data_IF_044517750765
#
_entry.id   IF_044517750765
#
_cell.length_a   1.000
_cell.length_b   1.000
_cell.length_c   1.000
_cell.angle_alpha   90.00
_cell.angle_beta   90.00
_cell.angle_gamma   90.00
#
_symmetry.space_group_name_H-M   'P 1'
#
loop_
_entity.id
_entity.type
_entity.pdbx_description
1 polymer ?
#
# COMPACT_ATOMS: atom_id res chain seq x y z
N UNK A 1 -4.18 -9.12 -7.53
CA UNK A 1 -3.67 -10.26 -6.78
C UNK A 1 -4.26 -9.94 -5.40
N UNK A 2 -3.67 -10.14 -4.49
CA UNK A 2 -4.29 -10.24 -2.80
C UNK A 2 -4.24 -9.22 -2.21
N UNK A 3 -3.98 -9.45 -1.07
CA UNK A 3 -4.04 -7.75 -0.21
C UNK A 3 -2.98 -6.40 -0.19
N UNK A 4 -1.90 -7.35 -1.32
CA UNK A 4 -0.84 -6.33 -1.33
C UNK A 4 -0.07 -6.37 -0.42
N UNK A 5 0.31 -7.46 0.28
CA UNK A 5 1.95 -7.65 1.13
C UNK A 5 3.02 -7.49 0.50
N UNK A 6 3.26 -7.80 -0.52
CA UNK A 6 4.48 -7.37 -0.87
C UNK A 6 4.72 -6.29 -1.31
N UNK A 7 3.80 -4.94 -1.41
CA UNK A 7 3.76 -3.82 -1.84
C UNK A 7 3.97 -2.99 -0.24
N UNK A 8 3.42 -3.65 0.47
CA UNK A 8 3.98 -2.83 1.75
C UNK A 8 5.02 -3.18 2.43
N UNK A 9 5.86 -4.80 2.21
CA UNK A 9 7.07 -4.87 2.47
C UNK A 9 8.20 -3.99 1.40
N UNK A 10 7.77 -3.87 0.44
CA UNK A 10 8.64 -2.56 -0.41
C UNK A 10 8.53 -1.31 -0.01
N UNK A 11 7.83 -1.15 0.15
CA UNK A 11 7.45 0.20 1.32
C UNK A 11 8.21 0.66 2.62
N UNK A 12 7.97 -0.40 3.17
CA UNK A 12 8.67 -0.80 4.61
C UNK A 12 10.34 -0.55 4.07
N UNK A 13 10.18 -1.14 3.18
CA UNK A 13 12.17 -0.94 2.70
C UNK A 13 12.49 0.40 2.00
N UNK A 14 12.01 1.26 2.16
CA UNK A 14 11.97 2.41 1.78
C UNK A 14 12.25 2.52 0.06
N UNK A 15 11.66 1.50 -0.75
CA UNK A 15 11.81 1.29 -1.99
C UNK A 15 10.14 1.79 -2.79
N UNK A 16 10.63 3.09 -3.78
CA UNK A 16 9.00 3.43 -4.63
C UNK A 16 8.37 2.47 -4.91
N UNK A 17 7.02 2.56 -5.01
CA UNK A 17 6.42 1.45 -5.89
C UNK A 17 5.49 1.78 -6.44
N UNK A 18 5.72 1.04 -7.56
CA UNK A 18 4.83 1.39 -9.54
C UNK A 18 3.76 0.19 -9.38
N UNK A 19 2.54 0.20 -9.38
CA UNK A 19 1.47 -1.40 -9.42
C UNK A 19 0.73 -0.78 -10.28
N UNK A 20 -0.36 -2.04 -10.83
CA UNK A 20 -1.29 -1.53 -11.25
C UNK A 20 -2.77 -1.01 -10.06
N UNK A 21 -3.17 -0.36 -11.37
CA UNK A 21 -4.82 0.38 -10.60
C UNK A 21 -6.00 -0.35 -10.34
N UNK A 22 -5.74 -2.08 -10.24
CA UNK A 22 -6.51 -2.84 -10.31
C UNK A 22 -6.77 -3.35 -8.86
N UNK A 23 -8.45 -4.16 -8.65
CA UNK A 23 -8.68 -4.68 -7.50
C UNK A 23 -8.69 -3.91 -5.83
N UNK A 24 -7.99 -4.88 -4.81
CA UNK A 24 -7.67 -4.14 -3.61
C UNK A 24 -6.30 -3.01 -3.70
N UNK A 25 -5.99 -3.05 -4.43
CA UNK A 25 -3.82 -2.32 -4.66
C UNK A 25 -4.62 -1.40 -4.49
N UNK A 26 -5.47 0.20 -5.00
CA UNK A 26 -5.36 1.17 -4.88
C UNK A 26 -5.87 2.00 -3.38
N UNK A 27 -6.90 0.89 -2.90
CA UNK A 27 -6.88 1.46 -1.40
C UNK A 27 -5.74 0.65 -0.11
N UNK A 28 -5.01 -0.09 -0.99
CA UNK A 28 -4.00 -0.56 0.17
C UNK A 28 -2.55 0.53 0.38
N UNK A 29 -2.08 0.75 -1.05
CA UNK A 29 -1.02 1.71 -1.44
C UNK A 29 -1.59 3.14 -1.45
N UNK A 30 -2.86 3.58 -1.44
CA UNK A 30 -3.06 5.23 -0.75
C UNK A 30 -2.55 5.85 -1.83
N UNK A 31 -1.72 7.08 -0.93
CA UNK A 31 -0.73 7.88 -1.98
C UNK A 31 0.47 7.51 -2.39
N UNK A 32 0.63 6.21 -1.59
CA UNK A 32 2.16 6.13 -1.28
C UNK A 32 2.83 5.01 -2.51
N UNK A 33 1.96 5.07 -3.96
CA UNK A 33 2.42 4.58 -4.94
C UNK A 33 1.96 5.03 -6.07
N UNK A 34 2.83 5.00 -7.28
CA UNK A 34 2.00 5.37 -8.50
C UNK A 34 1.38 4.33 -9.07
N UNK A 35 0.39 4.28 -9.68
CA UNK A 35 -0.58 3.61 -10.35
C UNK A 35 -0.25 3.48 -12.03
N UNK A 36 -0.37 2.69 -12.26
CA UNK A 36 -0.64 2.01 -14.06
C UNK A 36 -2.04 1.57 -14.48
N UNK A 37 -2.45 1.76 -14.97
CA UNK A 37 -3.54 0.96 -16.49
C UNK A 37 -2.27 -0.57 -16.38
N UNK A 38 -3.23 -1.66 -16.40
CA UNK A 38 -2.40 -3.05 -16.79
C UNK A 38 -2.62 -2.99 -18.13
N UNK A 39 -3.63 -2.71 -18.93
CA UNK A 39 -3.86 -2.62 -20.38
C UNK A 39 -3.23 -1.88 -20.85
N UNK A 40 -2.38 -0.93 -20.40
CA UNK A 40 -1.97 -0.01 -21.20
C UNK A 40 -0.57 0.49 -21.10
N UNK A 41 0.19 -0.19 -22.02
CA UNK A 41 2.05 -0.12 -22.20
C UNK A 41 2.00 1.26 -21.67
N UNK A 42 1.62 2.20 -22.63
CA UNK A 42 1.85 3.67 -22.53
C UNK A 42 1.78 4.07 -20.60
N UNK A 43 0.83 3.68 -20.46
CA UNK A 43 0.79 4.02 -18.71
C UNK A 43 1.69 3.69 -17.75
N UNK A 44 2.11 2.29 -18.25
CA UNK A 44 3.41 1.79 -17.33
C UNK A 44 5.09 2.85 -17.62
N UNK A 45 4.64 2.71 -19.20
CA UNK A 45 5.97 3.84 -19.58
C UNK A 45 6.60 5.11 -18.66
N UNK A 46 4.90 5.87 -18.69
CA UNK A 46 4.58 6.73 -18.40
C UNK A 46 5.15 7.02 -16.69
N UNK A 47 4.58 6.20 -16.23
CA UNK A 47 4.74 6.16 -14.85
C UNK A 47 6.25 5.92 -14.53
N UNK A 48 7.18 4.52 -15.37
CA UNK A 48 8.58 4.55 -14.94
C UNK A 48 9.21 5.51 -15.19
N UNK A 49 8.90 6.61 -15.98
CA UNK A 49 9.80 7.58 -16.69
C UNK A 49 9.59 8.22 -16.03
N UNK A 50 8.66 8.88 -15.19
CA UNK A 50 8.31 10.29 -14.28
C UNK A 50 8.76 9.52 -12.91
N UNK A 51 8.96 8.35 -12.64
CA UNK A 51 9.73 7.59 -11.49
C UNK A 51 11.42 8.03 -11.81
N UNK A 52 12.04 7.72 -12.51
CA UNK A 52 13.01 7.97 -13.33
C UNK A 52 14.43 9.31 -12.92
N UNK A 53 13.21 10.39 -13.19
CA UNK A 53 13.36 11.59 -14.16
C UNK A 53 12.94 12.58 -12.90
N UNK A 54 12.62 12.09 -11.69
CA UNK A 54 12.00 12.87 -10.43
C UNK A 54 12.24 12.52 -9.48
N UNK A 55 13.57 13.23 -8.81
CA UNK A 55 13.81 13.08 -7.68
C UNK A 55 13.01 13.06 -6.24
N UNK A 56 12.23 14.32 -6.49
CA UNK A 56 11.63 14.46 -5.18
C UNK A 56 10.51 14.07 -5.01
N UNK A 57 9.65 13.57 -7.11
CA UNK A 57 8.43 12.51 -6.38
C UNK A 57 9.46 10.93 -5.74
N UNK A 58 10.17 10.70 -5.85
CA UNK A 58 10.72 9.21 -5.32
C UNK A 58 11.06 9.80 -4.28
N UNK A 59 11.44 10.21 -3.27
CA UNK A 59 11.96 10.70 -2.17
C UNK A 59 10.13 11.27 -1.75
N UNK A 60 9.41 11.79 -2.16
CA UNK A 60 8.00 11.85 -1.22
C UNK A 60 6.94 10.52 -1.73
N UNK A 61 7.47 9.61 -2.40
CA UNK A 61 6.70 8.10 -2.55
C UNK A 61 7.82 7.58 -1.69
N UNK A 62 8.21 7.34 -1.07
CA UNK A 62 9.24 6.95 -0.01
C UNK A 62 8.68 7.02 1.09
N UNK A 63 8.59 8.14 1.26
CA UNK A 63 8.04 9.25 2.89
C UNK A 63 6.65 8.35 2.69
N UNK A 64 6.35 8.55 1.88
CA UNK A 64 4.78 7.98 2.37
C UNK A 64 4.31 7.14 2.49
N UNK A 65 5.11 5.71 1.53
CA UNK A 65 5.63 4.15 1.57
C UNK A 65 5.71 3.95 3.43
N UNK A 66 6.79 4.86 4.39
CA UNK A 66 7.11 4.53 5.18
C UNK A 66 5.78 4.85 6.07
N UNK A 67 5.14 5.77 5.80
CA UNK A 67 3.71 6.30 6.70
C UNK A 67 2.55 5.63 6.44
N UNK A 68 2.38 5.16 5.23
CA UNK A 68 1.40 4.23 4.75
C UNK A 68 1.83 2.07 5.18
N UNK A 69 2.68 2.25 5.44
CA UNK A 69 2.97 0.47 6.00
C UNK A 69 2.91 0.29 7.17
N UNK A 70 2.85 1.73 8.14
CA UNK A 70 2.74 1.53 9.66
C UNK A 70 1.03 1.51 9.87
N UNK A 71 0.32 1.88 8.85
CA UNK A 71 -1.36 1.35 8.86
C UNK A 71 -1.24 0.07 9.26
N UNK A 72 -0.43 -0.90 8.94
CA UNK A 72 -1.06 -2.34 8.40
C UNK A 72 -0.04 -3.43 10.01
N UNK A 73 0.42 -2.87 10.66
CA UNK A 73 0.98 -3.35 11.90
C UNK A 73 0.09 -4.48 12.34
N UNK A 74 1.09 -5.94 12.41
CA UNK A 74 0.47 -6.94 12.97
C UNK A 74 -0.07 -6.82 14.23
N UNK A 75 0.48 -6.23 15.33
CA UNK A 75 0.20 -5.68 16.64
C UNK A 75 -1.25 -4.95 16.78
N UNK A 76 -1.50 -3.83 15.80
CA UNK A 76 -2.99 -3.26 15.49
C UNK A 76 -3.63 -4.21 15.52
N UNK A 77 -3.35 -4.74 14.20
CA UNK A 77 -4.01 -6.46 13.19
C UNK A 77 -4.99 -6.92 14.68
N UNK A 78 -4.14 -7.48 15.33
CA UNK A 78 -3.96 -8.12 16.86
C UNK A 78 -5.20 -7.59 17.23
N UNK A 79 -4.70 -6.56 18.18
CA UNK A 79 -5.49 -5.28 19.49
C UNK A 79 -6.77 -5.26 18.56
N UNK A 80 -7.36 -4.70 17.17
CA UNK A 80 -8.48 -4.45 16.73
C UNK A 80 -9.57 -5.87 16.89
N UNK A 81 -8.75 -6.63 16.14
CA UNK A 81 -9.28 -8.06 15.92
C UNK A 81 -10.19 -8.67 17.35
N UNK A 82 -8.81 -8.77 18.43
CA UNK A 82 -9.28 -9.24 19.36
C UNK A 82 -10.82 -8.58 20.56
N UNK A 83 -10.45 -6.88 20.34
CA UNK A 83 -11.56 -6.04 20.58
C UNK A 83 -12.66 -6.33 20.11
N UNK A 84 -13.33 -6.99 18.63
CA UNK A 84 -14.26 -7.56 17.66
C UNK A 84 -14.64 -8.54 18.19
N UNK A 85 -13.55 -10.14 18.63
CA UNK A 85 -13.77 -11.18 19.42
C UNK A 85 -14.44 -11.27 20.62
N UNK A 86 -14.49 -9.84 21.60
CA UNK A 86 -14.55 -9.50 22.98
C UNK A 86 -15.95 -9.06 23.27
N UNK A 87 -16.13 -8.18 22.06
CA UNK A 87 -17.60 -7.80 21.51
C UNK A 87 -18.38 -8.74 22.15
N UNK A 88 -18.14 -9.37 20.30
CA UNK A 88 -19.23 -10.16 19.98
C UNK A 88 -19.66 -11.63 21.30
N UNK A 89 -18.14 -11.67 21.89
CA UNK A 89 -18.29 -12.95 23.07
C UNK A 89 -19.37 -12.25 24.24
N UNK A 90 -19.19 -11.06 24.68
CA UNK A 90 -19.90 -10.07 25.46
C UNK A 90 -21.45 -10.07 25.30
N UNK A 91 -21.45 -9.64 23.82
CA UNK A 91 -23.29 -9.66 23.41
C UNK A 91 -24.11 -11.36 23.94
N UNK A 92 -22.82 -12.28 24.05
CA UNK A 92 -23.99 -13.59 23.71
C UNK A 92 -24.11 -13.90 25.00
N UNK A 93 -23.50 -13.46 25.92
CA UNK A 93 -23.77 -13.10 27.65
C UNK A 93 -23.60 -12.48 28.73
#
# INVERSE_FOLDING_TARGET
EGFGIPLLEAMGMGCPVITSNTSSIPEVVDKAALLFDPNSIDSLINVIELLESNESKREKLINLGFEQEKKFSWDKTAHETFKVYKYAYDLKH
#
